data_IF_196520786090
#
_entry.id   IF_196520786090
#
_cell.length_a   1.000
_cell.length_b   1.000
_cell.length_c   1.000
_cell.angle_alpha   90.00
_cell.angle_beta   90.00
_cell.angle_gamma   90.00
#
_symmetry.space_group_name_H-M   'P 1'
#
loop_
_entity.id
_entity.type
_entity.pdbx_description
1 polymer ?
#
# COMPACT_ATOMS: atom_id res chain seq x y z
N UNK A 1 -39.56 -39.72 -27.49
CA UNK A 1 -38.31 -39.38 -26.93
C UNK A 1 -38.12 -39.65 -24.88
N UNK A 2 -38.00 -40.82 -25.06
CA UNK A 2 -38.11 -40.70 -24.20
C UNK A 2 -37.08 -40.24 -22.71
N UNK A 3 -37.05 -40.00 -21.88
CA UNK A 3 -36.37 -39.13 -20.63
C UNK A 3 -35.38 -40.15 -20.04
N UNK A 4 -34.56 -40.64 -20.36
CA UNK A 4 -33.14 -41.10 -19.30
C UNK A 4 -33.73 -41.20 -17.89
N UNK A 5 -33.53 -42.23 -17.01
CA UNK A 5 -34.16 -41.59 -15.29
C UNK A 5 -32.21 -41.07 -14.63
N UNK A 6 -32.31 -40.23 -14.47
CA UNK A 6 -30.95 -40.02 -13.32
C UNK A 6 -30.58 -41.03 -13.00
N UNK A 7 -29.11 -40.82 -12.97
CA UNK A 7 -28.36 -42.24 -12.32
C UNK A 7 -27.95 -41.60 -10.83
N UNK A 8 -28.88 -43.10 -9.86
CA UNK A 8 -29.32 -42.33 -8.62
C UNK A 8 -27.76 -42.73 -8.26
N UNK A 9 -26.34 -43.56 -8.56
CA UNK A 9 -25.50 -43.90 -8.04
C UNK A 9 -24.72 -42.35 -8.26
N UNK A 10 -24.76 -41.34 -9.13
CA UNK A 10 -23.87 -40.51 -9.22
C UNK A 10 -24.51 -39.18 -8.75
N UNK A 11 -25.92 -38.85 -8.12
CA UNK A 11 -26.33 -37.75 -7.55
C UNK A 11 -26.11 -38.33 -5.80
N UNK A 12 -25.84 -39.48 -5.39
CA UNK A 12 -25.60 -40.01 -4.30
C UNK A 12 -24.14 -39.67 -3.60
N UNK A 13 -23.34 -39.67 -4.72
CA UNK A 13 -21.94 -39.24 -4.70
C UNK A 13 -21.52 -38.19 -5.08
N UNK A 14 -22.51 -37.28 -5.50
CA UNK A 14 -22.73 -35.58 -5.90
C UNK A 14 -22.85 -35.04 -4.10
N UNK A 15 -24.34 -35.82 -3.51
CA UNK A 15 -24.68 -35.19 -2.45
C UNK A 15 -23.83 -35.67 -1.09
N UNK A 16 -22.89 -36.83 -1.06
CA UNK A 16 -21.76 -37.14 -0.40
C UNK A 16 -20.64 -36.45 -0.59
N UNK A 17 -20.16 -35.53 -1.23
CA UNK A 17 -19.10 -35.01 -1.45
C UNK A 17 -19.65 -33.33 -1.02
N UNK A 18 -20.48 -33.56 -1.14
CA UNK A 18 -21.25 -31.63 -0.92
C UNK A 18 -21.38 -31.70 1.07
N UNK A 19 -21.68 -32.95 1.34
CA UNK A 19 -21.99 -32.88 3.08
C UNK A 19 -20.67 -33.22 3.57
N UNK A 20 -19.27 -33.97 2.67
CA UNK A 20 -18.17 -33.96 3.21
C UNK A 20 -17.42 -32.41 3.31
N UNK A 21 -17.59 -31.61 2.02
CA UNK A 21 -16.80 -30.24 1.50
C UNK A 21 -17.63 -29.27 3.09
N UNK A 22 -19.24 -29.45 3.34
CA UNK A 22 -19.81 -28.60 4.50
C UNK A 22 -19.15 -29.47 5.47
N UNK A 23 -19.23 -30.35 5.56
CA UNK A 23 -18.09 -30.94 6.97
C UNK A 23 -16.91 -30.71 7.40
N UNK A 24 -16.28 -30.31 6.27
CA UNK A 24 -14.75 -29.88 6.30
C UNK A 24 -14.56 -28.79 6.93
N UNK A 25 -15.59 -27.93 5.75
CA UNK A 25 -15.45 -25.96 5.91
C UNK A 25 -16.35 -25.95 7.50
N UNK A 26 -17.33 -26.98 8.11
CA UNK A 26 -17.41 -26.88 9.53
C UNK A 26 -16.22 -27.03 10.94
N UNK A 27 -15.74 -28.25 10.34
CA UNK A 27 -14.49 -28.83 10.68
C UNK A 27 -13.67 -27.25 11.24
N UNK A 28 -12.75 -26.87 10.17
CA UNK A 28 -12.06 -25.66 9.95
C UNK A 28 -12.84 -24.41 10.81
N UNK A 29 -13.80 -24.15 10.57
CA UNK A 29 -14.70 -23.18 11.10
C UNK A 29 -14.49 -23.51 12.72
N UNK A 30 -15.04 -24.59 13.19
CA UNK A 30 -15.09 -25.40 14.45
C UNK A 30 -13.70 -25.35 15.30
N UNK A 31 -12.58 -25.55 14.63
CA UNK A 31 -11.12 -25.33 15.07
C UNK A 31 -10.55 -24.27 15.26
N UNK A 32 -10.62 -23.15 14.96
CA UNK A 32 -10.79 -21.85 14.61
C UNK A 32 -11.17 -21.25 15.45
N UNK A 33 -12.35 -20.94 15.79
CA UNK A 33 -13.63 -20.33 16.72
C UNK A 33 -13.22 -21.13 18.14
N UNK A 34 -13.13 -22.12 18.09
CA UNK A 34 -12.38 -23.35 19.03
C UNK A 34 -10.80 -22.88 19.67
N UNK A 35 -10.05 -22.83 18.68
CA UNK A 35 -9.03 -22.23 19.30
C UNK A 35 -9.21 -21.01 20.04
N UNK A 36 -9.80 -19.86 19.29
CA UNK A 36 -9.86 -18.32 20.04
C UNK A 36 -10.58 -18.70 21.08
N UNK A 37 -11.72 -19.58 21.38
CA UNK A 37 -12.71 -19.48 22.40
C UNK A 37 -11.55 -20.23 23.61
N UNK A 38 -10.62 -20.98 23.45
CA UNK A 38 -10.29 -21.90 24.15
C UNK A 38 -9.11 -21.96 24.86
N UNK A 39 -8.07 -20.81 23.90
CA UNK A 39 -6.35 -20.74 24.02
C UNK A 39 -6.45 -19.03 23.75
N UNK A 40 -7.49 -18.25 23.20
CA UNK A 40 -7.01 -16.50 23.20
C UNK A 40 -6.43 -16.83 21.64
N UNK A 41 -6.59 -15.57 20.72
CA UNK A 41 -5.33 -15.76 19.86
C UNK A 41 -3.90 -15.84 19.97
N UNK A 42 -3.16 -16.11 19.41
CA UNK A 42 -1.41 -16.76 19.97
C UNK A 42 -1.03 -15.29 19.27
N UNK A 43 -0.28 -15.07 20.74
CA UNK A 43 0.88 -13.94 20.76
C UNK A 43 1.82 -14.08 20.14
N UNK A 44 1.24 -13.33 18.80
CA UNK A 44 2.69 -12.59 18.20
C UNK A 44 4.02 -11.87 18.90
N UNK A 45 5.07 -12.85 19.17
CA UNK A 45 6.33 -12.15 19.21
C UNK A 45 6.97 -11.65 18.69
N UNK A 46 7.84 -10.42 18.65
CA UNK A 46 8.62 -10.01 17.72
C UNK A 46 10.24 -10.14 18.58
N UNK A 47 10.62 -11.51 17.61
CA UNK A 47 12.40 -11.46 17.14
C UNK A 47 13.25 -10.51 17.06
N UNK A 48 14.06 -9.63 17.76
CA UNK A 48 14.98 -8.79 17.33
C UNK A 48 16.38 -9.77 16.63
N UNK A 49 16.70 -9.75 14.93
CA UNK A 49 17.99 -9.82 14.81
C UNK A 49 18.56 -8.78 14.29
N UNK A 50 20.03 -8.69 14.77
CA UNK A 50 20.93 -7.73 13.60
C UNK A 50 21.57 -8.28 13.01
N UNK A 51 21.64 -7.93 11.85
CA UNK A 51 22.43 -8.53 10.83
C UNK A 51 23.65 -7.28 10.12
N UNK A 52 24.90 -6.99 10.01
CA UNK A 52 25.51 -6.30 9.83
C UNK A 52 25.86 -6.46 8.60
N UNK A 53 25.80 -5.79 7.61
CA UNK A 53 26.34 -6.29 6.19
C UNK A 53 27.59 -5.32 5.41
N UNK A 54 28.49 -6.18 5.76
CA UNK A 54 29.92 -6.24 5.49
C UNK A 54 30.43 -5.25 4.09
N UNK A 55 29.36 -5.03 2.89
CA UNK A 55 29.39 -4.63 2.22
C UNK A 55 28.61 -3.23 1.61
N UNK A 56 28.16 -3.06 2.45
CA UNK A 56 27.28 -1.98 2.37
C UNK A 56 27.88 -0.42 3.00
N UNK A 57 27.02 0.33 2.81
CA UNK A 57 27.15 1.51 3.10
C UNK A 57 26.15 1.98 4.71
N UNK A 58 25.56 0.88 5.26
CA UNK A 58 24.53 0.61 6.08
C UNK A 58 24.90 -0.27 7.22
N UNK A 59 24.46 0.49 8.69
CA UNK A 59 25.25 -0.04 9.97
C UNK A 59 24.31 -1.19 10.53
N UNK A 60 22.94 -1.16 10.50
CA UNK A 60 22.20 -2.26 10.96
C UNK A 60 20.87 -2.42 9.83
N UNK A 61 20.59 -3.78 10.09
CA UNK A 61 19.50 -4.65 9.63
C UNK A 61 18.87 -4.71 10.79
N UNK A 62 17.47 -5.13 11.12
CA UNK A 62 16.84 -5.56 12.77
C UNK A 62 15.70 -6.20 11.60
N UNK A 63 15.82 -7.69 11.81
CA UNK A 63 14.68 -8.23 11.06
C UNK A 63 13.41 -8.58 12.41
N UNK A 64 12.66 -8.30 11.90
CA UNK A 64 11.42 -8.54 13.21
C UNK A 64 10.41 -9.73 12.46
N UNK A 65 10.32 -11.13 13.03
CA UNK A 65 9.69 -12.05 12.38
C UNK A 65 8.52 -12.22 14.32
N UNK A 66 7.54 -12.62 13.18
CA UNK A 66 6.52 -13.07 14.14
C UNK A 66 6.47 -14.46 14.51
N UNK A 67 6.00 -15.14 15.15
CA UNK A 67 6.19 -16.58 15.89
C UNK A 67 5.22 -17.60 15.18
N UNK A 68 4.30 -17.33 14.31
CA UNK A 68 3.88 -17.77 12.70
C UNK A 68 4.10 -17.23 12.11
N UNK A 69 3.76 -18.99 11.02
CA UNK A 69 4.23 -18.65 9.89
C UNK A 69 3.48 -17.96 9.06
N UNK A 70 4.41 -17.02 8.61
CA UNK A 70 4.22 -15.47 8.38
C UNK A 70 3.91 -15.65 6.73
N UNK A 71 2.11 -15.73 6.47
CA UNK A 71 2.16 -16.15 5.09
C UNK A 71 1.37 -14.65 4.54
N UNK A 72 2.63 -13.79 4.17
CA UNK A 72 2.21 -12.86 3.29
C UNK A 72 2.02 -11.21 4.18
N UNK A 73 2.53 -10.95 4.43
CA UNK A 73 2.89 -9.36 4.98
C UNK A 73 3.05 -8.28 3.55
N UNK A 74 1.78 -7.50 3.27
CA UNK A 74 2.18 -7.11 2.22
C UNK A 74 1.96 -5.54 1.78
N UNK A 75 2.07 -4.66 2.61
CA UNK A 75 1.87 -3.80 2.91
C UNK A 75 2.51 -2.92 4.68
N UNK A 76 3.02 -2.30 4.84
CA UNK A 76 3.18 -1.22 5.69
C UNK A 76 3.34 0.23 5.35
N UNK A 77 2.25 0.65 6.18
CA UNK A 77 1.95 2.46 6.04
C UNK A 77 2.01 2.83 7.90
N UNK A 78 2.86 3.71 7.57
CA UNK A 78 3.47 4.41 9.24
C UNK A 78 2.48 6.03 8.96
N UNK A 79 1.86 6.18 9.83
CA UNK A 79 1.50 7.56 10.61
C UNK A 79 1.94 7.98 11.83
N UNK A 80 2.81 9.19 11.85
CA UNK A 80 3.41 9.80 12.93
C UNK A 80 4.37 8.48 14.02
N UNK A 81 3.81 8.43 14.83
CA UNK A 81 5.02 6.85 15.98
C UNK A 81 4.32 5.41 15.74
N UNK A 82 3.41 4.83 14.85
CA UNK A 82 2.82 4.28 14.60
C UNK A 82 3.17 3.84 13.01
N UNK A 83 3.32 2.43 12.91
CA UNK A 83 3.66 1.60 11.75
C UNK A 83 2.09 0.29 12.29
N UNK A 84 1.51 0.16 10.66
CA UNK A 84 0.25 -0.63 10.27
C UNK A 84 0.76 -1.24 9.89
N UNK A 85 0.89 -2.95 9.56
CA UNK A 85 1.60 -3.86 8.60
C UNK A 85 0.03 -5.15 8.62
N UNK A 86 -0.22 -4.75 7.39
CA UNK A 86 -1.15 -5.57 6.79
C UNK A 86 -0.32 -6.99 6.75
N UNK A 87 -1.30 -8.11 6.98
CA UNK A 87 -0.78 -9.69 7.21
C UNK A 87 -1.63 -10.49 6.57
N UNK A 88 -2.06 -11.03 5.26
CA UNK A 88 -3.46 -11.88 4.60
C UNK A 88 -2.48 -13.36 3.80
N UNK A 89 -2.69 -14.02 4.56
CA UNK A 89 -3.18 -15.77 4.14
C UNK A 89 -4.25 -15.94 2.94
N UNK A 90 -3.66 -15.79 1.68
CA UNK A 90 -4.31 -16.36 0.55
C UNK A 90 -4.40 -17.83 0.04
N UNK A 91 -3.92 -18.30 1.32
CA UNK A 91 -3.83 -20.18 0.77
C UNK A 91 -4.66 -20.81 1.07
N UNK A 92 -5.65 -20.18 2.21
CA UNK A 92 -6.60 -20.82 2.60
C UNK A 92 -7.93 -20.82 1.98
N UNK A 93 -9.16 -21.21 1.63
CA UNK A 93 -10.60 -21.12 1.43
C UNK A 93 -10.90 -20.00 2.18
N UNK A 94 -10.96 -19.34 3.50
CA UNK A 94 -11.31 -18.25 4.21
C UNK A 94 -9.53 -17.26 3.87
N UNK A 95 -9.71 -16.42 3.77
CA UNK A 95 -8.61 -15.24 3.94
C UNK A 95 -8.54 -15.21 5.43
N UNK A 96 -7.49 -15.36 5.94
CA UNK A 96 -7.39 -15.00 7.01
C UNK A 96 -6.43 -13.40 7.07
N UNK A 97 -6.67 -12.34 7.48
CA UNK A 97 -6.65 -10.86 7.24
C UNK A 97 -6.21 -10.61 8.77
N UNK A 98 -4.84 -10.00 8.89
CA UNK A 98 -4.71 -9.45 10.35
C UNK A 98 -3.89 -7.96 9.79
N UNK A 99 -3.98 -6.94 10.91
CA UNK A 99 -2.98 -5.85 11.07
C UNK A 99 -2.53 -5.39 12.12
N UNK A 100 -0.98 -5.84 12.57
CA UNK A 100 -0.43 -5.53 13.58
C UNK A 100 -0.06 -4.18 13.58
N UNK A 101 -0.14 -3.77 14.74
CA UNK A 101 0.02 -2.53 15.02
C UNK A 101 1.06 -2.34 15.81
N UNK A 102 2.11 -1.45 15.69
CA UNK A 102 3.26 -0.96 16.34
C UNK A 102 3.40 -0.08 17.07
N UNK A 103 3.97 0.33 17.86
CA UNK A 103 4.65 1.80 18.50
C UNK A 103 5.62 2.00 17.98
N UNK A 104 6.11 2.81 16.90
CA UNK A 104 7.80 3.11 16.70
C UNK A 104 7.96 4.55 17.32
N UNK A 105 8.02 4.51 18.35
CA UNK A 105 8.38 5.83 18.81
C UNK A 105 9.75 6.26 18.90
N UNK A 106 10.29 4.72 18.65
CA UNK A 106 11.88 4.73 18.65
C UNK A 106 12.15 3.57 17.40
N UNK A 107 12.80 4.37 16.28
CA UNK A 107 12.39 3.84 14.72
C UNK A 107 13.21 2.35 14.54
N UNK A 108 13.93 2.04 15.47
CA UNK A 108 14.60 0.57 15.98
C UNK A 108 14.62 -0.07 16.54
N UNK A 109 13.57 0.27 17.54
CA UNK A 109 12.97 -0.64 18.76
C UNK A 109 11.35 -0.60 18.69
N UNK A 110 10.91 -1.10 17.81
CA UNK A 110 8.97 -0.81 17.25
C UNK A 110 8.49 -2.33 18.65
N UNK A 111 7.34 -1.53 18.92
CA UNK A 111 6.70 -2.94 19.60
C UNK A 111 5.51 -2.87 19.57
N UNK A 112 4.93 -4.22 19.29
CA UNK A 112 3.73 -4.56 18.85
C UNK A 112 2.47 -4.19 20.19
N UNK A 113 1.82 -3.16 19.81
CA UNK A 113 0.82 -2.87 20.46
C UNK A 113 -0.68 -3.85 21.00
N UNK A 114 -0.73 -4.29 19.28
CA UNK A 114 -2.15 -5.01 19.24
C UNK A 114 -1.90 -5.86 17.76
N UNK A 115 -2.57 -6.46 17.71
CA UNK A 115 -2.92 -7.21 16.26
C UNK A 115 -4.37 -7.51 15.86
N UNK A 116 -4.77 -6.10 15.19
CA UNK A 116 -6.62 -6.60 14.88
C UNK A 116 -6.76 -7.64 13.77
N UNK A 117 -7.58 -8.82 14.34
CA UNK A 117 -8.01 -9.29 12.57
C UNK A 117 -9.07 -8.77 12.34
N UNK A 118 -8.66 -8.53 10.96
CA UNK A 118 -10.51 -8.37 10.28
C UNK A 118 -11.49 -9.25 10.05
N UNK A 119 -12.27 -9.01 10.82
CA UNK A 119 -13.60 -9.77 11.07
C UNK A 119 -14.31 -10.34 9.73
N UNK A 120 -13.98 -10.23 8.78
CA UNK A 120 -14.34 -10.56 6.89
C UNK A 120 -13.59 -11.17 6.37
N UNK A 121 -13.92 -12.72 5.75
CA UNK A 121 -13.29 -13.11 4.88
C UNK A 121 -12.86 -12.56 3.33
N UNK A 122 -11.80 -11.57 3.38
CA UNK A 122 -12.30 -10.63 2.33
C UNK A 122 -10.41 -10.15 2.49
N UNK A 123 -10.02 -10.18 1.42
CA UNK A 123 -8.68 -9.14 1.42
C UNK A 123 -8.80 -8.22 1.08
N UNK A 124 -7.60 -7.29 1.97
CA UNK A 124 -7.76 -6.00 1.64
C UNK A 124 -6.75 -5.55 0.76
N UNK A 125 -7.32 -4.69 -0.70
CA UNK A 125 -6.32 -4.56 -1.43
C UNK A 125 -5.97 -3.06 -1.79
N UNK A 126 -6.02 -2.40 -0.66
CA UNK A 126 -4.93 -1.39 -0.61
C UNK A 126 -5.41 -0.73 1.36
N UNK A 127 -4.61 -0.12 1.80
CA UNK A 127 -4.59 0.44 3.25
C UNK A 127 -4.08 1.78 2.93
N UNK A 128 -4.82 2.95 4.01
CA UNK A 128 -3.98 4.33 4.42
C UNK A 128 -4.40 4.48 5.96
N UNK A 129 -3.38 5.30 6.66
CA UNK A 129 -3.52 5.76 7.83
C UNK A 129 -3.53 7.15 7.81
N UNK A 130 -4.04 7.71 8.38
CA UNK A 130 -4.20 8.96 8.60
C UNK A 130 -5.01 9.74 9.86
N UNK A 131 -4.24 10.59 10.71
CA UNK A 131 -4.77 10.87 11.65
C UNK A 131 -4.36 9.54 12.96
N UNK A 132 -6.19 9.21 13.28
CA UNK A 132 -6.58 8.29 14.51
C UNK A 132 -7.33 7.30 12.81
N UNK A 133 -7.39 7.02 12.49
CA UNK A 133 -8.25 5.68 11.28
C UNK A 133 -7.33 5.43 10.55
N UNK A 134 -7.59 4.57 10.57
CA UNK A 134 -7.39 3.15 9.28
C UNK A 134 -8.78 3.25 7.72
N UNK A 135 -8.09 3.25 7.08
CA UNK A 135 -8.84 3.32 5.55
C UNK A 135 -8.82 2.03 4.70
N UNK A 136 -9.21 1.30 5.13
CA UNK A 136 -9.52 -0.12 4.05
C UNK A 136 -10.36 -0.44 3.26
N UNK A 137 -9.32 0.13 1.68
CA UNK A 137 -10.65 -0.76 0.48
C UNK A 137 -10.73 -2.24 0.82
N UNK A 138 -11.50 -2.85 1.08
CA UNK A 138 -11.66 -4.36 0.42
C UNK A 138 -13.04 -4.36 -0.13
N UNK A 139 -13.98 -5.89 -0.20
CA UNK A 139 -15.49 -5.53 -0.78
C UNK A 139 -15.76 -4.52 0.10
N UNK A 140 -15.88 -4.08 1.11
CA UNK A 140 -16.44 -3.39 1.61
C UNK A 140 -15.61 -2.27 2.16
N UNK A 141 -15.48 -0.80 1.83
CA UNK A 141 -14.46 0.26 1.81
C UNK A 141 -14.88 0.08 3.89
N UNK A 142 -13.95 0.42 4.38
CA UNK A 142 -14.31 0.24 5.98
C UNK A 142 -13.20 1.46 6.41
N UNK A 143 -13.70 2.59 7.55
CA UNK A 143 -13.06 3.44 8.10
C UNK A 143 -13.10 2.79 9.83
N UNK A 144 -11.06 2.45 10.09
CA UNK A 144 -11.53 1.51 11.18
C UNK A 144 -10.54 2.92 12.24
N UNK A 145 -11.16 3.23 13.38
CA UNK A 145 -10.77 4.03 14.16
C UNK A 145 -9.87 3.14 15.11
N UNK A 146 -8.54 3.58 15.20
CA UNK A 146 -7.36 3.16 16.05
C UNK A 146 -7.08 4.11 16.95
N UNK A 147 -8.11 5.48 17.58
CA UNK A 147 -7.57 5.93 18.58
C UNK A 147 -7.00 5.37 19.90
N UNK A 148 -7.65 4.07 20.19
CA UNK A 148 -7.20 3.09 21.27
C UNK A 148 -6.86 1.69 20.52
N UNK A 149 -5.46 1.29 20.47
CA UNK A 149 -4.79 0.86 19.42
C UNK A 149 -5.35 -0.71 20.43
N UNK A 150 -5.52 -0.77 21.50
CA UNK A 150 -6.03 -2.31 21.92
C UNK A 150 -7.49 -2.69 21.40
N UNK A 151 -8.40 -1.42 20.83
CA UNK A 151 -9.69 -1.63 20.60
C UNK A 151 -9.81 -1.14 19.64
N UNK A 152 -9.01 -1.67 18.58
CA UNK A 152 -9.81 -0.75 17.30
C UNK A 152 -11.71 -1.06 17.07
N UNK A 153 -12.38 -0.28 16.52
CA UNK A 153 -13.89 0.22 15.59
C UNK A 153 -13.86 0.20 14.36
N UNK A 154 -14.43 -0.17 13.42
CA UNK A 154 -15.21 -0.21 12.49
C UNK A 154 -16.48 0.84 12.94
N UNK A 155 -15.91 2.38 12.21
CA UNK A 155 -17.06 3.71 12.48
C UNK A 155 -18.06 3.89 10.86
N UNK A 156 -17.47 3.42 10.01
CA UNK A 156 -17.92 3.51 8.78
C UNK A 156 -17.87 2.60 7.98
N UNK A 157 -18.64 2.09 6.92
CA UNK A 157 -18.60 0.90 5.82
C UNK A 157 -19.69 1.59 4.84
N UNK A 158 -19.27 1.28 3.14
CA UNK A 158 -19.82 1.45 2.43
C UNK A 158 -19.23 0.71 1.39
N UNK A 159 -20.29 0.01 1.06
CA UNK A 159 -20.32 -0.59 -0.52
C UNK A 159 -19.83 0.57 -2.08
N UNK A 160 -18.68 0.08 -2.35
CA UNK A 160 -18.16 0.41 -3.47
C UNK A 160 -18.39 -0.11 -5.10
N UNK A 161 -19.28 0.80 -5.85
CA UNK A 161 -18.98 -0.07 -7.35
C UNK A 161 -17.66 0.33 -8.00
N UNK A 162 -17.04 -0.73 -8.04
CA UNK A 162 -15.69 -1.10 -9.09
C UNK A 162 -14.30 -0.62 -7.96
N UNK A 163 -13.43 -1.02 -8.39
CA UNK A 163 -12.30 -0.91 -7.60
C UNK A 163 -11.46 0.64 -7.46
N UNK A 164 -11.24 1.12 -6.49
CA UNK A 164 -10.43 1.79 -5.61
C UNK A 164 -8.84 1.94 -5.73
N UNK A 165 -8.35 2.92 -6.48
CA UNK A 165 -7.12 3.01 -6.80
C UNK A 165 -6.18 3.96 -5.65
N UNK A 166 -6.98 5.06 -5.18
CA UNK A 166 -6.18 5.67 -4.47
C UNK A 166 -7.27 6.15 -3.06
N UNK A 167 -6.44 6.41 -1.59
CA UNK A 167 -7.32 6.62 -0.53
C UNK A 167 -6.40 8.03 -0.75
N UNK A 168 -6.98 9.12 -0.68
CA UNK A 168 -7.06 10.52 -0.28
C UNK A 168 -7.11 11.41 0.69
N UNK A 169 -6.84 10.91 2.18
CA UNK A 169 -7.24 12.25 3.14
C UNK A 169 -6.50 13.49 2.66
N UNK A 170 -7.72 14.55 2.78
CA UNK A 170 -7.68 15.93 2.49
C UNK A 170 -8.90 16.72 3.97
N UNK A 171 -8.20 17.49 4.59
CA UNK A 171 -8.86 18.00 6.14
C UNK A 171 -10.06 16.77 6.19
N UNK A 172 -11.31 17.81 6.05
CA UNK A 172 -12.73 17.14 6.65
C UNK A 172 -13.13 15.95 5.40
N UNK A 173 -12.29 15.68 4.41
CA UNK A 173 -12.77 14.90 3.11
C UNK A 173 -11.75 14.13 3.19
N UNK A 174 -12.55 12.72 2.55
CA UNK A 174 -12.04 12.01 1.72
C UNK A 174 -12.22 11.57 0.27
N UNK A 175 -10.91 11.36 -0.66
CA UNK A 175 -11.38 10.89 -1.72
C UNK A 175 -10.85 9.81 -2.04
N UNK A 176 -11.60 8.91 -2.79
CA UNK A 176 -11.74 7.60 -3.22
C UNK A 176 -11.61 7.52 -4.63
N UNK A 177 -10.63 7.42 -5.29
CA UNK A 177 -10.01 7.60 -6.63
C UNK A 177 -10.19 6.44 -6.99
N UNK A 178 -11.29 5.99 -8.17
CA UNK A 178 -11.99 4.54 -8.59
C UNK A 178 -10.95 4.80 -10.08
N UNK A 179 -11.49 3.67 -10.76
CA UNK A 179 -10.63 3.81 -11.97
C UNK A 179 -11.10 4.57 -13.09
N UNK A 180 -12.36 4.87 -12.71
CA UNK A 180 -13.04 6.26 -13.89
C UNK A 180 -13.91 7.39 -12.65
N UNK A 181 -14.28 6.88 -11.11
CA UNK A 181 -15.33 7.70 -10.78
C UNK A 181 -14.33 8.04 -9.59
N UNK A 182 -14.76 9.26 -8.83
CA UNK A 182 -14.41 10.06 -7.90
C UNK A 182 -15.57 9.75 -6.57
N UNK A 183 -15.02 9.40 -5.62
CA UNK A 183 -16.07 8.91 -4.33
C UNK A 183 -15.32 10.29 -3.28
N UNK A 184 -16.19 11.19 -2.86
CA UNK A 184 -16.05 11.91 -1.67
C UNK A 184 -16.74 12.06 -0.27
N UNK A 185 -15.97 11.68 0.73
CA UNK A 185 -16.81 11.13 1.66
C UNK A 185 -16.23 12.24 2.82
N UNK A 186 -17.46 12.76 3.47
CA UNK A 186 -17.45 13.97 4.37
C UNK A 186 -17.08 12.98 6.26
N UNK A 187 -15.68 13.33 6.34
CA UNK A 187 -15.32 12.90 7.53
C UNK A 187 -14.99 13.61 8.89
N UNK A 188 -15.69 15.11 8.79
CA UNK A 188 -15.49 16.21 9.50
C UNK A 188 -16.30 15.77 11.14
N UNK A 189 -16.93 14.53 11.24
CA UNK A 189 -17.73 14.17 12.33
C UNK A 189 -17.55 12.69 12.07
N UNK A 190 -16.66 12.18 12.67
CA UNK A 190 -16.77 10.61 12.96
C UNK A 190 -18.07 10.24 13.28
N UNK A 191 -19.22 10.49 13.98
CA UNK A 191 -20.46 9.88 14.34
C UNK A 191 -21.16 10.00 13.26
N UNK A 192 -20.76 10.69 12.33
CA UNK A 192 -21.77 11.09 10.81
C UNK A 192 -21.38 10.96 10.12
N UNK A 193 -20.04 10.58 9.26
CA UNK A 193 -19.66 10.12 8.33
C UNK A 193 -20.82 9.77 7.15
N UNK A 194 -20.67 10.63 5.79
CA UNK A 194 -21.25 10.44 4.82
C UNK A 194 -20.63 10.69 3.53
N UNK A 195 -21.36 9.89 2.49
CA UNK A 195 -20.67 9.90 1.23
C UNK A 195 -21.58 11.28 0.77
N UNK A 196 -20.11 12.54 0.42
CA UNK A 196 -20.96 13.90 0.02
C UNK A 196 -21.34 14.07 -1.19
N UNK A 197 -20.93 12.94 -2.33
CA UNK A 197 -20.61 13.14 -3.63
C UNK A 197 -19.96 11.97 -4.32
N UNK A 198 -20.65 11.62 -5.36
CA UNK A 198 -19.75 10.79 -6.05
C UNK A 198 -20.05 11.40 -7.53
N UNK A 199 -18.84 11.39 -8.45
CA UNK A 199 -18.53 11.73 -9.92
C UNK A 199 -18.06 10.55 -10.74
N UNK A 200 -19.24 10.31 -11.79
CA UNK A 200 -18.91 9.13 -12.13
C UNK A 200 -18.37 9.79 -14.07
N UNK A 201 -17.69 8.78 -14.44
CA UNK A 201 -16.54 9.35 -15.14
C UNK A 201 -15.88 10.86 -15.13
N UNK A 202 -15.22 10.95 -13.70
CA UNK A 202 -14.62 11.61 -13.68
C UNK A 202 -13.70 12.45 -14.86
N UNK A 203 -14.08 13.63 -15.33
CA UNK A 203 -13.62 14.31 -16.20
C UNK A 203 -13.11 13.66 -17.52
N UNK A 204 -14.60 12.06 -18.07
CA UNK A 204 -14.23 11.41 -19.00
C UNK A 204 -12.57 10.60 -19.09
N UNK A 205 -12.14 10.70 -18.00
CA UNK A 205 -10.93 10.04 -18.31
C UNK A 205 -11.16 8.59 -18.17
N UNK A 206 -10.18 7.59 -19.27
CA UNK A 206 -10.60 6.12 -19.24
C UNK A 206 -10.09 5.44 -17.77
N UNK A 207 -8.99 5.85 -17.53
CA UNK A 207 -7.87 4.84 -16.28
C UNK A 207 -7.07 6.35 -15.30
N UNK A 208 -7.97 5.77 -13.75
CA UNK A 208 -6.73 6.51 -13.02
C UNK A 208 -6.39 5.16 -12.07
N UNK A 209 -4.66 5.60 -11.48
CA UNK A 209 -4.38 4.75 -11.11
C UNK A 209 -3.82 5.44 -9.53
N UNK A 210 -3.31 6.51 -9.45
CA UNK A 210 -2.72 6.89 -8.60
C UNK A 210 -2.85 8.05 -8.34
N UNK A 211 -3.52 8.75 -6.87
CA UNK A 211 -3.52 10.47 -6.51
C UNK A 211 -3.15 10.57 -5.02
N UNK A 212 -2.85 11.76 -5.34
CA UNK A 212 -2.46 12.44 -4.28
C UNK A 212 -2.86 13.90 -3.75
N UNK A 213 -2.33 14.45 -2.57
CA UNK A 213 -2.94 16.10 -2.26
C UNK A 213 -1.69 16.36 -1.81
N UNK A 214 -1.72 17.75 -2.44
CA UNK A 214 -0.80 18.45 -1.91
C UNK A 214 -1.19 20.41 -1.82
N UNK A 215 -1.37 20.96 -0.58
CA UNK A 215 -2.50 22.06 -0.24
C UNK A 215 -3.94 21.71 -1.35
N UNK A 216 -4.48 22.76 -1.54
CA UNK A 216 -5.78 22.45 -2.02
C UNK A 216 -5.56 21.56 -3.55
N UNK A 217 -4.73 21.31 -3.84
CA UNK A 217 -4.41 20.60 -5.62
C UNK A 217 -4.78 18.58 -5.00
N UNK A 218 -5.24 18.40 -6.16
CA UNK A 218 -5.23 17.11 -6.04
C UNK A 218 -4.68 16.79 -7.25
N UNK A 219 -3.65 15.63 -7.15
CA UNK A 219 -2.90 15.28 -8.66
C UNK A 219 -3.30 13.62 -8.93
N UNK A 220 -3.65 13.97 -9.78
CA UNK A 220 -4.15 12.32 -10.45
C UNK A 220 -3.59 11.61 -11.41
N UNK A 221 -2.41 10.39 -11.40
CA UNK A 221 -1.97 9.99 -12.57
C UNK A 221 -2.50 8.83 -13.39
N UNK A 222 -2.82 8.93 -14.48
CA UNK A 222 -3.62 7.91 -14.97
C UNK A 222 -3.30 8.01 -16.86
N UNK A 223 -3.50 8.36 -17.57
CA UNK A 223 -3.37 8.82 -19.17
C UNK A 223 -2.53 9.97 -19.10
N UNK A 224 -2.03 10.77 -18.06
CA UNK A 224 -1.21 12.02 -18.00
C UNK A 224 -1.37 12.50 -16.39
N UNK A 225 -0.92 12.95 -16.09
CA UNK A 225 -1.31 13.94 -14.84
C UNK A 225 -2.08 15.15 -14.72
N UNK A 226 -3.10 14.61 -14.55
CA UNK A 226 -4.22 15.56 -14.04
C UNK A 226 -4.17 16.13 -12.80
N UNK A 227 -4.24 17.80 -12.59
CA UNK A 227 -4.13 18.68 -11.37
C UNK A 227 -5.61 19.29 -11.38
N UNK A 228 -6.17 18.93 -10.22
CA UNK A 228 -7.46 19.60 -9.50
C UNK A 228 -7.74 20.59 -8.57
N UNK A 229 -7.98 21.54 -8.64
CA UNK A 229 -7.81 22.41 -7.55
C UNK A 229 -9.61 22.09 -6.89
N UNK A 230 -9.19 21.52 -5.79
CA UNK A 230 -9.85 20.92 -4.42
C UNK A 230 -10.31 22.06 -3.07
N UNK A 231 -10.28 23.54 -3.18
CA UNK A 231 -10.51 24.61 -2.61
C UNK A 231 -12.00 24.66 -2.15
N UNK A 232 -12.91 24.09 -3.02
CA UNK A 232 -14.30 23.04 -2.57
C UNK A 232 -14.05 21.71 -2.26
N UNK A 233 -14.16 20.88 -1.84
CA UNK A 233 -13.66 19.52 -2.11
C UNK A 233 -14.97 19.19 -2.66
N UNK A 234 -16.49 19.34 -2.61
CA UNK A 234 -17.60 18.94 -3.28
C UNK A 234 -17.59 18.94 -4.63
N UNK A 235 -16.73 19.81 -5.09
CA UNK A 235 -16.18 20.45 -6.34
C UNK A 235 -15.10 20.63 -7.44
N UNK A 236 -14.63 19.41 -7.72
CA UNK A 236 -12.81 19.58 -7.80
C UNK A 236 -12.88 20.35 -9.38
N UNK A 237 -12.17 20.87 -9.76
CA UNK A 237 -12.05 21.36 -10.64
C UNK A 237 -10.67 21.30 -11.62
N UNK A 238 -10.36 20.74 -12.64
CA UNK A 238 -8.97 20.75 -13.19
C UNK A 238 -8.70 21.86 -13.61
N UNK A 239 -7.35 22.19 -13.26
CA UNK A 239 -6.96 23.53 -13.72
C UNK A 239 -5.72 23.41 -14.62
N UNK A 240 -4.78 21.95 -14.57
CA UNK A 240 -3.46 21.37 -15.22
C UNK A 240 -3.79 19.96 -15.71
N UNK A 241 -2.53 19.67 -16.53
CA UNK A 241 -2.89 18.36 -17.41
C UNK A 241 -1.38 18.51 -18.01
N UNK A 242 -0.77 17.55 -17.62
CA UNK A 242 0.68 17.07 -18.26
C UNK A 242 0.79 15.68 -19.17
N UNK A 243 0.41 16.11 -20.75
CA UNK A 243 0.20 14.71 -21.62
C UNK A 243 1.57 13.57 -21.11
N UNK A 244 0.99 12.65 -21.35
CA UNK A 244 2.12 11.52 -21.72
C UNK A 244 3.53 11.72 -22.81
N UNK A 245 4.65 11.90 -22.13
CA UNK A 245 5.53 11.88 -23.52
C UNK A 245 5.26 10.73 -24.11
N UNK A 246 6.01 10.59 -25.62
CA UNK A 246 5.77 9.77 -26.63
C UNK A 246 6.69 8.44 -26.16
N UNK A 247 6.08 7.44 -25.80
CA UNK A 247 5.88 5.81 -25.68
C UNK A 247 5.37 5.77 -24.50
N UNK A 248 5.35 6.51 -23.73
CA UNK A 248 4.54 6.79 -22.35
C UNK A 248 2.92 6.20 -22.29
N UNK A 249 2.37 5.08 -22.07
CA UNK A 249 1.24 4.63 -22.31
C UNK A 249 0.34 5.27 -20.87
N UNK A 250 1.06 4.59 -19.84
CA UNK A 250 0.02 5.70 -18.87
C UNK A 250 1.12 6.21 -17.38
N UNK A 251 0.62 6.42 -16.62
CA UNK A 251 1.41 6.87 -15.14
C UNK A 251 0.40 6.19 -14.10
N UNK A 252 1.17 5.16 -13.27
CA UNK A 252 0.49 4.50 -12.39
C UNK A 252 1.33 5.01 -10.79
N UNK A 253 1.98 5.57 -10.74
CA UNK A 253 2.26 6.04 -9.48
C UNK A 253 3.03 7.51 -9.11
N UNK A 254 2.76 8.07 -8.24
CA UNK A 254 3.80 9.65 -8.13
C UNK A 254 3.96 9.73 -7.11
N UNK A 255 4.54 10.66 -6.58
CA UNK A 255 5.05 11.36 -4.97
C UNK A 255 5.33 12.92 -5.77
N UNK A 256 4.61 13.91 -4.63
CA UNK A 256 5.02 15.00 -4.95
C UNK A 256 5.57 15.38 -3.68
N UNK A 257 6.69 16.38 -4.22
CA UNK A 257 7.79 17.19 -3.29
C UNK A 257 8.15 18.78 -3.66
N UNK A 258 7.66 19.25 -2.82
CA UNK A 258 7.90 20.44 -2.93
C UNK A 258 7.39 20.80 -4.52
N UNK A 259 7.66 21.74 -4.69
CA UNK A 259 7.33 22.14 -6.58
C UNK A 259 7.61 21.47 -7.65
N UNK A 260 7.80 19.97 -7.23
CA UNK A 260 7.97 18.94 -8.20
C UNK A 260 7.43 17.75 -8.16
N UNK A 261 6.98 17.29 -9.12
CA UNK A 261 6.12 16.01 -9.61
C UNK A 261 6.81 14.42 -9.83
N UNK A 262 7.42 13.46 -9.27
CA UNK A 262 8.41 12.23 -9.39
C UNK A 262 6.87 11.40 -9.86
N UNK A 263 6.80 11.23 -11.09
CA UNK A 263 5.63 10.39 -11.86
C UNK A 263 6.25 9.05 -12.65
N UNK A 264 5.80 7.95 -12.46
CA UNK A 264 6.09 6.93 -13.00
C UNK A 264 5.51 6.48 -14.31
N UNK A 265 6.11 6.53 -15.08
CA UNK A 265 5.97 6.19 -16.59
C UNK A 265 6.23 4.73 -17.01
N UNK A 266 4.89 4.36 -16.69
CA UNK A 266 4.97 2.80 -17.93
C UNK A 266 5.05 3.03 -19.12
N UNK A 267 5.72 1.95 -19.88
CA UNK A 267 5.56 1.68 -20.92
C UNK A 267 5.93 0.43 -20.99
N UNK A 268 5.33 -0.35 -22.70
CA UNK A 268 5.56 -1.60 -23.25
C UNK A 268 6.37 -1.57 -24.29
N UNK A 269 7.70 -2.29 -24.23
CA UNK A 269 8.32 -2.41 -25.38
C UNK A 269 7.70 -3.80 -26.57
N UNK A 270 7.94 -3.59 -27.69
CA UNK A 270 7.95 -4.57 -28.93
C UNK A 270 7.90 -5.92 -28.48
N UNK A 271 8.83 -6.46 -27.38
CA UNK A 271 8.49 -7.92 -26.99
C UNK A 271 7.73 -8.40 -25.80
N UNK A 272 6.84 -7.19 -25.40
CA UNK A 272 6.29 -6.95 -24.25
C UNK A 272 6.44 -6.98 -23.02
N UNK A 273 7.95 -6.77 -22.87
CA UNK A 273 8.68 -6.23 -21.32
C UNK A 273 8.15 -4.87 -21.00
N UNK A 274 7.67 -4.94 -19.98
CA UNK A 274 7.65 -3.42 -19.24
C UNK A 274 8.82 -2.89 -18.42
N UNK A 275 8.64 -1.37 -19.24
CA UNK A 275 9.74 -0.77 -19.15
C UNK A 275 9.20 0.70 -18.43
N UNK A 276 10.28 0.57 -17.79
CA UNK A 276 9.69 1.94 -16.78
C UNK A 276 10.79 3.64 -16.58
N UNK A 277 10.47 4.48 -16.48
CA UNK A 277 11.11 5.40 -16.22
C UNK A 277 10.54 6.40 -14.93
N UNK A 278 11.22 7.28 -14.54
CA UNK A 278 10.48 8.09 -13.71
C UNK A 278 10.25 9.47 -14.34
N UNK A 279 9.52 10.48 -14.24
CA UNK A 279 9.60 11.37 -14.71
C UNK A 279 9.58 12.71 -13.77
N UNK A 280 10.64 13.51 -13.99
CA UNK A 280 10.48 14.68 -12.88
C UNK A 280 10.17 15.88 -13.59
N UNK A 281 8.76 16.42 -13.48
CA UNK A 281 8.11 17.43 -13.48
C UNK A 281 8.15 18.57 -12.67
N UNK A 282 8.38 20.16 -13.43
CA UNK A 282 8.39 20.96 -12.33
C UNK A 282 6.88 21.13 -12.38
N UNK A 283 6.24 21.59 -11.19
CA UNK A 283 4.80 22.09 -10.78
C UNK A 283 4.75 23.43 -9.72
N UNK A 284 5.75 24.39 -10.14
CA UNK A 284 5.89 25.30 -9.35
C UNK A 284 4.77 25.90 -9.95
N UNK A 285 4.53 25.58 -11.22
CA UNK A 285 3.10 26.75 -11.78
C UNK A 285 2.29 25.47 -12.29
N UNK A 286 0.98 24.76 -11.06
CA UNK A 286 -0.33 23.81 -11.71
C UNK A 286 -0.86 23.81 -12.71
N UNK A 287 -0.84 24.95 -13.22
CA UNK A 287 -1.73 25.01 -14.49
C UNK A 287 -0.70 24.54 -15.89
N UNK A 288 0.41 24.92 -15.24
CA UNK A 288 1.13 24.27 -16.89
C UNK A 288 3.01 23.63 -15.97
N UNK A 289 2.35 22.33 -15.48
CA UNK A 289 3.20 21.31 -15.15
C UNK A 289 4.40 21.19 -16.55
N UNK A 290 5.80 21.32 -16.10
CA UNK A 290 6.76 21.03 -17.34
C UNK A 290 7.58 19.44 -17.12
N UNK A 291 8.32 19.09 -17.98
CA UNK A 291 9.43 18.32 -18.20
C UNK A 291 10.70 18.73 -17.20
N UNK A 292 11.39 18.02 -16.59
CA UNK A 292 12.53 18.21 -16.26
C UNK A 292 13.46 17.39 -16.42
N UNK A 293 13.67 16.15 -16.13
CA UNK A 293 14.27 15.14 -16.49
C UNK A 293 13.46 13.93 -16.40
N UNK A 294 14.25 12.74 -16.64
CA UNK A 294 13.65 11.17 -16.69
C UNK A 294 14.96 10.32 -15.76
N UNK A 295 14.57 9.20 -15.00
CA UNK A 295 15.75 8.53 -14.40
C UNK A 295 15.00 7.14 -14.72
N UNK A 296 15.90 6.23 -14.78
CA UNK A 296 15.83 4.92 -15.44
C UNK A 296 15.64 3.67 -14.26
N UNK A 297 15.52 4.18 -12.76
CA UNK A 297 15.53 3.50 -12.24
C UNK A 297 14.10 3.23 -11.19
N UNK A 298 13.16 2.11 -10.92
CA UNK A 298 11.82 2.44 -10.18
C UNK A 298 12.02 2.75 -8.85
N UNK A 299 11.45 3.85 -8.45
CA UNK A 299 11.49 3.99 -6.97
C UNK A 299 10.69 3.15 -6.25
N UNK A 300 10.97 2.61 -4.76
CA UNK A 300 10.55 1.62 -4.37
C UNK A 300 9.09 1.97 -3.09
N UNK A 301 10.08 3.24 -2.55
CA UNK A 301 9.42 4.19 -1.75
C UNK A 301 9.92 5.53 -1.75
N UNK A 302 9.06 6.43 -0.89
CA UNK A 302 9.76 7.53 -1.31
C UNK A 302 9.15 8.57 0.30
N UNK A 303 9.69 9.25 0.94
CA UNK A 303 9.64 10.43 2.18
C UNK A 303 10.28 11.62 1.68
N UNK A 304 9.38 12.32 1.63
CA UNK A 304 9.97 13.70 1.27
C UNK A 304 11.12 13.86 -0.22
N UNK A 305 12.04 14.33 0.39
CA UNK A 305 13.53 14.44 -0.51
C UNK A 305 13.99 13.22 -0.85
N UNK A 306 13.47 12.12 0.18
CA UNK A 306 14.35 10.53 0.12
C UNK A 306 13.75 9.69 -0.78
N UNK A 307 14.35 8.76 -1.63
CA UNK A 307 14.13 7.76 -2.26
C UNK A 307 14.71 7.01 -2.32
N UNK A 308 14.37 5.85 -1.62
CA UNK A 308 14.78 4.30 -2.00
C UNK A 308 14.44 3.32 -3.82
N UNK A 309 15.79 3.30 -4.12
CA UNK A 309 15.32 2.72 -5.14
C UNK A 309 15.97 1.32 -5.64
N UNK A 310 15.50 0.37 -6.61
CA UNK A 310 16.36 -1.14 -6.46
C UNK A 310 16.81 -1.09 -8.13
N UNK A 311 18.45 -1.38 -7.58
CA UNK A 311 19.13 -1.35 -9.32
C UNK A 311 18.99 -3.05 -8.94
N UNK A 312 18.59 -3.69 -10.25
CA UNK A 312 18.72 -5.21 -11.03
C UNK A 312 19.47 -4.91 -11.70
N UNK A 313 20.30 -4.22 -11.99
CA UNK A 313 21.83 -3.89 -13.43
C UNK A 313 22.78 -5.08 -12.52
N UNK A 314 23.19 -5.23 -13.72
CA UNK A 314 24.70 -6.68 -13.16
C UNK A 314 25.65 -5.65 -12.94
N UNK A 315 25.47 -4.10 -11.93
CA UNK A 315 26.78 -3.74 -11.72
C UNK A 315 27.53 -4.38 -11.15
N UNK A 316 29.14 -4.09 -10.52
CA UNK A 316 29.85 -4.95 -9.35
C UNK A 316 29.85 -5.20 -8.10
N UNK A 317 28.48 -4.42 -7.86
CA UNK A 317 27.92 -4.86 -6.41
C UNK A 317 26.69 -5.79 -6.24
N UNK A 318 26.39 -6.40 -7.66
CA UNK A 318 25.12 -7.16 -7.37
C UNK A 318 23.37 -6.44 -7.46
N UNK A 319 22.65 -7.04 -6.77
CA UNK A 319 21.58 -6.33 -7.08
C UNK A 319 21.72 -5.17 -5.34
N UNK A 320 20.73 -4.17 -5.45
CA UNK A 320 20.77 -3.71 -4.31
C UNK A 320 20.26 -2.39 -4.17
N UNK A 321 19.62 -2.35 -3.17
CA UNK A 321 18.88 -0.86 -2.95
C UNK A 321 19.46 -0.02 -2.52
N UNK A 322 19.38 0.97 -2.92
CA UNK A 322 19.66 2.08 -2.69
C UNK A 322 19.12 3.71 -2.73
N UNK A 323 19.97 4.30 -1.60
CA UNK A 323 19.15 5.60 -1.23
C UNK A 323 19.47 7.05 -1.74
N UNK A 324 18.70 7.38 -2.19
CA UNK A 324 19.14 9.36 -2.88
C UNK A 324 18.68 10.08 -2.33
N UNK A 325 18.98 11.58 -1.87
CA UNK A 325 18.78 12.60 -1.19
C UNK A 325 18.48 13.39 -3.21
N UNK A 326 16.94 13.35 -3.12
CA UNK A 326 16.79 14.69 -4.45
C UNK A 326 16.36 15.78 -3.97
N UNK A 327 16.79 16.76 -2.30
CA UNK A 327 16.54 17.94 -2.11
C UNK A 327 16.85 18.85 -3.72
N UNK A 328 17.82 18.50 -4.03
CA UNK A 328 18.04 19.33 -5.86
C UNK A 328 17.29 18.20 -6.67
N UNK A 329 16.14 18.13 -7.26
CA UNK A 329 15.76 17.45 -8.41
C UNK A 329 16.56 17.29 -9.52
N UNK A 330 17.79 17.84 -9.89
CA UNK A 330 18.18 18.20 -11.04
C UNK A 330 19.55 17.52 -10.74
N UNK A 331 19.48 17.49 -9.45
CA UNK A 331 20.98 16.74 -9.01
C UNK A 331 21.43 16.20 -7.79
N UNK A 332 20.86 14.86 -7.97
CA UNK A 332 20.59 13.74 -6.76
C UNK A 332 21.89 13.56 -5.93
N UNK A 333 21.49 13.13 -4.91
CA UNK A 333 22.98 12.70 -4.56
C UNK A 333 22.68 11.55 -3.84
N UNK A 334 23.21 10.57 -3.91
CA UNK A 334 23.15 8.97 -3.72
C UNK A 334 24.05 9.33 -2.16
N UNK A 335 23.48 9.02 -0.90
CA UNK A 335 23.61 8.88 0.42
C UNK A 335 24.30 7.36 0.97
N UNK A 336 23.67 6.22 -0.47
CA UNK A 336 24.11 5.38 0.19
C UNK A 336 23.55 4.01 -0.27
N UNK A 337 24.17 2.71 -0.46
CA UNK A 337 23.37 1.68 -0.97
C UNK A 337 23.57 0.32 -0.34
N UNK A 338 22.83 -0.75 0.23
CA UNK A 338 22.37 -2.02 0.51
C UNK A 338 22.31 -2.84 -0.47
N UNK A 339 23.38 -3.53 -0.59
CA UNK A 339 23.34 -4.88 -1.47
C UNK A 339 22.34 -6.15 -0.69
N UNK A 340 21.57 -6.51 -1.24
CA UNK A 340 20.79 -7.65 -1.40
C UNK A 340 19.39 -7.51 -2.41
N UNK A 341 18.75 -8.39 -1.92
CA UNK A 341 17.35 -9.31 -3.37
C UNK A 341 16.68 -8.71 -2.68
N UNK A 342 15.41 -8.88 -2.72
CA UNK A 342 13.98 -8.67 -2.66
C UNK A 342 13.80 -9.47 -1.40
N UNK A 343 14.58 -10.84 -1.91
CA UNK A 343 13.73 -11.87 -0.58
C UNK A 343 14.92 -11.90 0.56
N UNK A 344 15.88 -11.23 0.50
CA UNK A 344 17.00 -10.87 1.57
C UNK A 344 16.80 -9.65 2.58
N UNK A 345 16.29 -8.51 1.47
CA UNK A 345 16.41 -7.29 2.68
C UNK A 345 14.23 -6.62 2.27
N UNK A 346 13.85 -7.76 1.68
CA UNK A 346 12.01 -6.83 1.36
C UNK A 346 12.08 -6.45 0.38
N UNK A 347 10.33 -5.34 0.68
CA UNK A 347 10.23 -4.98 -0.38
C UNK A 347 10.04 -3.39 0.70
N UNK A 348 11.05 -1.81 0.24
CA UNK A 348 10.89 -1.04 0.91
C UNK A 348 9.39 -0.52 0.79
N UNK A 349 9.25 -0.44 2.20
CA UNK A 349 7.43 0.06 2.04
C UNK A 349 7.50 1.78 2.41
N UNK A 350 8.34 1.96 3.35
CA UNK A 350 7.96 3.36 4.12
C UNK A 350 9.57 3.83 4.50
N UNK A 351 9.64 4.97 4.43
CA UNK A 351 10.71 5.37 5.23
C UNK A 351 10.69 6.93 6.25
N UNK A 352 11.51 6.70 7.49
CA UNK A 352 11.50 7.43 8.71
C UNK A 352 12.59 8.06 8.29
N UNK A 353 12.78 9.63 8.47
CA UNK A 353 13.89 10.25 8.73
C UNK A 353 13.87 10.84 10.14
N UNK A 354 14.58 10.40 10.75
CA UNK A 354 14.86 10.92 12.06
C UNK A 354 16.55 11.54 13.14
N UNK A 355 16.62 13.10 12.61
CA UNK A 355 17.95 13.61 12.73
C UNK A 355 18.58 13.47 11.50
N UNK A 356 19.45 12.72 11.36
CA UNK A 356 20.61 12.42 10.72
C UNK A 356 20.17 11.47 10.31
N UNK A 357 19.47 10.46 10.35
CA UNK A 357 19.52 8.62 10.52
C UNK A 357 18.23 8.57 9.66
N UNK A 358 18.16 7.44 9.06
CA UNK A 358 17.48 7.11 7.73
C UNK A 358 16.80 5.43 8.55
N UNK A 359 15.63 5.57 7.88
CA UNK A 359 14.92 4.68 8.46
C UNK A 359 14.10 3.86 7.27
N UNK A 360 14.81 2.79 6.95
CA UNK A 360 13.70 2.24 5.58
C UNK A 360 13.07 0.66 6.17
N UNK A 361 11.75 0.73 6.67
CA UNK A 361 11.13 -0.43 6.28
C UNK A 361 9.96 -0.97 5.36
N UNK A 362 10.89 -2.74 5.25
CA UNK A 362 10.70 -3.49 4.24
C UNK A 362 10.46 -4.81 4.50
N UNK A 363 8.90 -5.10 3.64
CA UNK A 363 8.05 -6.15 3.73
C UNK A 363 8.91 -7.52 3.41
N UNK A 364 9.38 -8.17 4.30
CA UNK A 364 9.62 -9.63 3.60
C UNK A 364 8.94 -11.13 3.63
N UNK A 365 8.49 -11.42 2.86
CA UNK A 365 7.05 -12.04 2.71
C UNK A 365 7.78 -13.50 3.25
N UNK A 366 8.86 -13.63 4.00
CA UNK A 366 9.21 -15.12 4.48
C UNK A 366 9.99 -14.52 6.07
N UNK A 367 10.30 -13.34 6.38
CA UNK A 367 10.77 -12.76 7.91
C UNK A 367 10.67 -11.87 8.47
N UNK A 368 8.94 -11.63 8.24
CA UNK A 368 8.60 -10.15 8.38
C UNK A 368 8.74 -8.68 8.04
N UNK A 369 9.40 -8.50 8.85
CA UNK A 369 9.66 -6.59 8.35
C UNK A 369 11.47 -6.87 9.04
N UNK A 370 11.98 -6.19 7.72
CA UNK A 370 12.81 -5.45 7.85
C UNK A 370 13.30 -3.85 8.03
N UNK A 371 13.99 -3.39 8.76
CA UNK A 371 14.74 -2.14 9.33
C UNK A 371 15.91 -2.17 9.23
N UNK A 372 16.03 -0.90 7.65
CA UNK A 372 17.20 -0.68 7.48
C UNK A 372 17.81 0.38 8.15
N UNK A 373 18.56 0.46 8.64
CA UNK A 373 19.24 2.15 9.16
C UNK A 373 20.55 2.13 8.62
N UNK A 374 20.16 3.61 8.03
CA UNK A 374 21.44 4.63 7.57
C UNK A 374 22.10 5.29 8.60
N UNK A 375 23.53 5.48 8.90
CA UNK A 375 24.08 6.34 9.43
C UNK A 375 24.75 7.09 8.60
N UNK A 376 25.03 7.90 8.12
CA UNK A 376 25.89 8.86 7.46
C UNK A 376 27.28 8.96 7.44
#
# INVERSE_FOLDING_TARGET
MESKPLDNKKHKFLVRLVIASLAFSFCSILFYVSRIFLFGPPEKKLQITENIHSNSSFGLMIVYQSDEDVDYADEIIIEGTRAYILDQSLASIDVETSIDILDISSPDEPIIENTYYYPKDFAILNMKAHGNYLYLDAEVFTILDVTDPQKPVAIWEFNIDGSIKSIVPFGNYLFLVGVRDLYIIDIANPKSIKLAKTIKNFNNHNIMEHATVKGNLLFVAGEGLYIFDISTPTNPVQIGFYGLPLGVDYFDNMVISNETAWVHGVYWDVFGDEQSHILLLDISNPYKPAFITTYDHYPFTVSNEIICFYDSSRNPYGESFHLMDFSDPKRPIELGYISGTYSSLGYPSAIIRENDLIYIYAVNYSDGINIIKYEP
#
